data_IF_963085651015
#
_entry.id   IF_963085651015
#
_cell.length_a   1.000
_cell.length_b   1.000
_cell.length_c   1.000
_cell.angle_alpha   90.00
_cell.angle_beta   90.00
_cell.angle_gamma   90.00
#
_symmetry.space_group_name_H-M   'P 1'
#
loop_
_entity.id
_entity.type
_entity.pdbx_description
1 polymer ?
#
# COMPACT_ATOMS: atom_id res chain seq x y z
N UNK A 1 -27.90 4.44 -3.77
CA UNK A 1 -28.57 5.15 -5.22
C UNK A 1 -27.84 4.40 -6.47
N UNK A 2 -26.23 4.28 -6.42
CA UNK A 2 -25.72 3.34 -7.65
C UNK A 2 -25.97 2.22 -7.69
N UNK A 3 -26.05 1.37 -6.38
CA UNK A 3 -26.41 -0.22 -6.69
C UNK A 3 -27.74 -0.50 -7.50
N UNK A 4 -28.87 0.40 -7.02
CA UNK A 4 -30.27 0.09 -7.20
C UNK A 4 -30.57 0.14 -8.65
N UNK A 5 -29.44 1.87 -9.76
CA UNK A 5 -29.82 1.91 -10.78
C UNK A 5 -28.81 0.89 -11.74
N UNK A 6 -27.64 0.26 -11.19
CA UNK A 6 -26.97 -0.75 -11.98
C UNK A 6 -28.01 -2.45 -11.91
N UNK A 7 -29.00 -2.61 -10.79
CA UNK A 7 -29.71 -3.35 -10.79
C UNK A 7 -31.28 -3.33 -11.56
N UNK A 8 -31.70 -1.77 -12.28
CA UNK A 8 -33.06 -0.91 -12.61
C UNK A 8 -32.63 -1.92 -14.24
N UNK A 9 -31.11 -0.93 -15.05
CA UNK A 9 -30.56 -1.06 -15.68
C UNK A 9 -30.58 -2.58 -16.43
N UNK A 10 -29.96 -3.95 -15.49
CA UNK A 10 -29.86 -5.25 -15.70
C UNK A 10 -31.16 -6.17 -16.27
N UNK A 11 -32.19 -5.40 -14.98
CA UNK A 11 -33.79 -5.76 -15.20
C UNK A 11 -34.11 -5.44 -16.71
N UNK A 12 -33.95 -3.98 -17.11
CA UNK A 12 -34.55 -3.45 -18.22
C UNK A 12 -33.91 -4.09 -19.48
N UNK A 13 -32.98 -4.44 -19.14
CA UNK A 13 -31.95 -5.26 -20.14
C UNK A 13 -32.58 -6.72 -20.80
N UNK A 14 -32.57 -7.27 -19.52
CA UNK A 14 -33.61 -8.64 -19.77
C UNK A 14 -35.04 -8.53 -20.16
N UNK A 15 -35.66 -7.59 -19.97
CA UNK A 15 -37.17 -7.42 -20.28
C UNK A 15 -37.24 -7.37 -21.75
N UNK A 16 -36.14 -6.59 -22.13
CA UNK A 16 -35.98 -6.20 -23.85
C UNK A 16 -35.96 -6.97 -24.75
N UNK A 17 -34.99 -8.33 -24.36
CA UNK A 17 -34.18 -9.23 -24.59
C UNK A 17 -35.78 -10.49 -24.48
N UNK A 18 -35.78 -10.97 -23.77
CA UNK A 18 -37.53 -11.29 -23.46
C UNK A 18 -38.50 -10.84 -24.28
N UNK A 19 -38.90 -9.39 -25.24
CA UNK A 19 -40.01 -9.37 -25.91
C UNK A 19 -39.99 -9.66 -27.36
N UNK A 20 -38.19 -9.51 -27.42
CA UNK A 20 -37.73 -10.17 -28.92
C UNK A 20 -37.67 -11.58 -29.02
N UNK A 21 -37.71 -12.66 -28.63
CA UNK A 21 -37.38 -14.01 -28.56
C UNK A 21 -39.02 -14.20 -29.22
N UNK A 22 -40.01 -13.74 -29.56
CA UNK A 22 -41.11 -14.38 -29.52
C UNK A 22 -40.99 -14.94 -31.54
N UNK A 23 -40.16 -14.68 -32.12
CA UNK A 23 -40.17 -15.37 -33.53
C UNK A 23 -39.28 -15.52 -33.70
N UNK A 24 -37.80 -16.30 -32.94
CA UNK A 24 -36.75 -16.77 -33.05
C UNK A 24 -36.84 -17.98 -33.70
N UNK A 25 -36.38 -18.95 -34.64
CA UNK A 25 -35.84 -19.85 -35.02
C UNK A 25 -34.86 -20.43 -33.81
N UNK A 26 -34.99 -22.14 -33.80
CA UNK A 26 -34.52 -22.96 -32.33
C UNK A 26 -33.16 -22.38 -32.74
N UNK A 27 -32.25 -22.44 -33.65
CA UNK A 27 -31.21 -22.28 -33.89
C UNK A 27 -30.58 -20.74 -33.56
N UNK A 28 -31.34 -19.90 -33.43
CA UNK A 28 -31.10 -18.45 -33.25
C UNK A 28 -31.32 -18.04 -31.77
N UNK A 29 -32.00 -18.97 -30.78
CA UNK A 29 -32.55 -18.99 -29.30
C UNK A 29 -31.39 -19.40 -28.77
N UNK A 30 -30.42 -20.57 -29.44
CA UNK A 30 -29.14 -21.27 -29.07
C UNK A 30 -28.34 -20.50 -28.74
N UNK A 31 -28.04 -19.83 -30.19
CA UNK A 31 -26.75 -18.75 -29.79
C UNK A 31 -27.21 -17.47 -28.89
N UNK A 32 -28.20 -16.85 -29.02
CA UNK A 32 -28.69 -15.82 -28.20
C UNK A 32 -28.30 -16.17 -26.22
N UNK A 33 -28.70 -17.71 -25.88
CA UNK A 33 -28.40 -18.17 -24.80
C UNK A 33 -26.96 -18.07 -24.72
N UNK A 34 -26.07 -18.96 -25.28
CA UNK A 34 -24.51 -19.15 -25.46
C UNK A 34 -24.37 -17.41 -25.44
N UNK A 35 -24.01 -16.82 -26.08
CA UNK A 35 -24.03 -15.31 -25.81
C UNK A 35 -24.24 -14.81 -24.42
N UNK A 36 -25.28 -14.78 -23.81
CA UNK A 36 -26.07 -13.78 -22.58
C UNK A 36 -25.14 -14.75 -22.05
N UNK A 37 -24.79 -16.17 -21.97
CA UNK A 37 -24.05 -17.25 -20.86
C UNK A 37 -22.51 -16.55 -20.72
N UNK A 38 -22.03 -16.02 -21.66
CA UNK A 38 -20.91 -15.48 -21.92
C UNK A 38 -20.98 -14.13 -21.24
N UNK A 39 -21.57 -13.21 -21.64
CA UNK A 39 -21.63 -11.86 -20.84
C UNK A 39 -21.84 -12.09 -19.69
N UNK A 40 -22.59 -12.91 -19.04
CA UNK A 40 -22.71 -12.89 -17.55
C UNK A 40 -21.45 -13.75 -16.97
N UNK A 41 -20.70 -14.53 -17.36
CA UNK A 41 -19.53 -14.77 -17.14
C UNK A 41 -18.14 -14.19 -16.94
N UNK A 42 -18.19 -13.06 -17.90
CA UNK A 42 -17.43 -11.82 -17.94
C UNK A 42 -17.75 -10.92 -16.91
N UNK A 43 -19.16 -10.86 -16.43
CA UNK A 43 -19.62 -9.90 -15.11
C UNK A 43 -19.19 -10.41 -13.85
N UNK A 44 -19.74 -11.54 -13.87
CA UNK A 44 -19.05 -12.31 -12.87
C UNK A 44 -17.15 -12.51 -12.43
N UNK A 45 -16.86 -12.46 -13.59
CA UNK A 45 -14.97 -12.47 -13.50
C UNK A 45 -14.81 -11.04 -13.11
N UNK A 46 -15.44 -9.96 -14.27
CA UNK A 46 -14.89 -8.38 -13.82
C UNK A 46 -15.54 -8.07 -11.96
N UNK A 47 -16.73 -8.38 -11.95
CA UNK A 47 -16.89 -8.24 -10.60
C UNK A 47 -16.12 -8.88 -9.30
N UNK A 48 -15.46 -10.29 -9.72
CA UNK A 48 -14.40 -10.56 -8.73
C UNK A 48 -13.31 -10.18 -8.58
N UNK A 49 -12.74 -9.11 -9.75
CA UNK A 49 -11.70 -8.48 -9.88
C UNK A 49 -11.64 -7.15 -9.26
N UNK A 50 -13.18 -6.61 -9.16
CA UNK A 50 -13.74 -5.44 -8.76
C UNK A 50 -13.46 -5.53 -6.45
N UNK A 51 -14.17 -6.91 -6.39
CA UNK A 51 -14.12 -6.96 -5.16
C UNK A 51 -12.82 -7.46 -4.28
N UNK A 52 -12.00 -8.21 -5.20
CA UNK A 52 -10.80 -7.90 -5.00
C UNK A 52 -10.16 -7.38 -4.87
N UNK A 53 -10.03 -6.23 -5.60
CA UNK A 53 -9.32 -5.05 -5.26
C UNK A 53 -9.73 -4.07 -4.36
N UNK A 54 -10.94 -4.23 -4.26
CA UNK A 54 -11.60 -3.23 -3.08
C UNK A 54 -11.27 -3.98 -1.69
N UNK A 55 -10.67 -5.49 -2.12
CA UNK A 55 -10.73 -5.80 -0.12
C UNK A 55 -9.19 -5.62 -0.11
N UNK A 56 -7.78 -5.47 -1.28
CA UNK A 56 -6.57 -5.18 -0.90
C UNK A 56 -6.64 -3.39 -0.72
N UNK A 57 -7.32 -2.61 -1.32
CA UNK A 57 -7.21 -1.31 -1.01
C UNK A 57 -7.72 -0.71 0.71
N UNK A 58 -8.84 -1.65 0.82
CA UNK A 58 -9.43 -1.24 2.19
C UNK A 58 -8.13 -2.16 3.34
N UNK A 59 -7.58 -3.31 3.30
CA UNK A 59 -6.89 -3.89 3.88
C UNK A 59 -4.97 -2.36 3.96
N UNK A 60 -5.02 -2.34 2.71
CA UNK A 60 -4.22 -0.84 3.23
C UNK A 60 -4.38 0.29 3.29
N UNK A 61 -5.59 0.61 3.11
CA UNK A 61 -6.23 2.13 4.14
C UNK A 61 -6.27 1.71 5.64
N UNK A 62 -6.47 0.40 6.20
CA UNK A 62 -6.95 0.20 7.31
C UNK A 62 -5.26 0.11 8.13
N UNK A 63 -4.25 -0.11 7.63
CA UNK A 63 -2.96 -0.09 7.63
C UNK A 63 -2.29 1.59 8.21
N UNK A 64 -2.58 2.15 6.84
CA UNK A 64 -2.78 3.51 7.18
C UNK A 64 -2.96 4.54 8.34
N UNK A 65 -4.52 3.82 8.42
CA UNK A 65 -4.97 4.25 9.78
C UNK A 65 -4.65 3.67 11.07
N UNK A 66 -3.91 2.83 11.17
CA UNK A 66 -3.29 2.04 12.27
C UNK A 66 -1.98 2.88 12.53
N UNK A 67 -1.16 3.33 11.30
CA UNK A 67 -0.03 3.72 11.21
C UNK A 67 -0.11 5.57 11.73
N UNK A 68 -1.10 5.86 11.23
CA UNK A 68 -1.47 7.51 11.26
C UNK A 68 -1.70 7.79 12.96
N UNK A 69 -3.13 6.73 13.31
CA UNK A 69 -3.24 6.56 14.57
C UNK A 69 -2.02 6.48 15.83
N UNK A 70 -0.93 6.04 14.88
CA UNK A 70 0.20 5.24 16.12
C UNK A 70 1.07 6.60 16.26
N UNK A 71 1.26 7.15 15.11
CA UNK A 71 1.60 8.46 15.26
C UNK A 71 1.65 9.76 15.66
N UNK A 72 -0.35 9.84 15.82
CA UNK A 72 -0.71 10.93 16.40
C UNK A 72 -0.60 10.83 18.00
N UNK A 73 -0.59 9.17 18.34
CA UNK A 73 -0.41 8.87 19.80
C UNK A 73 1.55 9.09 20.20
N UNK A 74 2.27 9.28 19.50
CA UNK A 74 3.45 9.57 19.49
C UNK A 74 3.84 11.10 19.96
N UNK A 75 3.16 12.00 19.13
CA UNK A 75 3.21 13.18 18.69
C UNK A 75 2.49 13.99 19.80
N UNK A 76 1.60 13.42 20.33
CA UNK A 76 0.76 13.76 21.59
C UNK A 76 1.42 13.39 22.57
N UNK A 77 2.76 12.60 22.74
CA UNK A 77 3.47 12.14 23.99
C UNK A 77 4.55 12.51 24.38
N UNK A 78 5.19 13.39 22.62
CA UNK A 78 6.33 13.87 22.44
C UNK A 78 5.92 15.47 22.80
N UNK A 79 4.65 15.89 22.52
CA UNK A 79 4.27 17.26 22.21
C UNK A 79 3.86 17.70 23.90
N UNK A 80 4.32 16.54 24.33
CA UNK A 80 3.56 17.86 25.69
C UNK A 80 4.85 17.68 27.07
N UNK A 81 5.07 19.19 27.08
CA UNK A 81 5.94 19.62 27.33
C UNK A 81 5.93 19.74 29.06
N UNK A 82 5.09 18.82 29.54
CA UNK A 82 5.09 18.94 31.07
C UNK A 82 5.64 17.59 31.37
N UNK A 83 5.51 16.64 30.39
CA UNK A 83 6.60 15.16 30.69
C UNK A 83 7.76 15.69 30.45
N UNK A 84 8.79 14.58 31.76
CA UNK A 84 9.87 14.66 31.43
C UNK A 84 10.47 13.47 30.37
N UNK A 85 11.47 13.57 29.77
CA UNK A 85 11.80 12.51 28.76
C UNK A 85 11.50 10.85 29.09
N UNK A 86 12.37 11.22 30.73
CA UNK A 86 12.05 9.27 31.26
C UNK A 86 10.47 8.81 31.27
N UNK A 87 9.18 9.70 31.61
CA UNK A 87 7.90 9.90 31.40
C UNK A 87 7.38 9.76 29.97
N UNK A 88 8.16 10.66 29.07
CA UNK A 88 7.76 9.98 28.08
C UNK A 88 8.19 8.68 27.49
N UNK A 89 9.49 8.21 27.57
CA UNK A 89 9.40 6.81 27.52
C UNK A 89 9.40 5.63 28.02
N UNK A 90 8.50 6.04 29.07
CA UNK A 90 8.02 4.83 30.08
C UNK A 90 6.56 4.29 29.06
N UNK A 91 5.70 6.19 29.07
CA UNK A 91 4.61 5.94 28.38
C UNK A 91 4.49 5.18 26.97
N UNK A 92 5.29 5.81 26.28
CA UNK A 92 6.32 5.19 24.73
C UNK A 92 5.75 3.46 25.11
N UNK A 93 7.14 3.09 26.08
CA UNK A 93 7.00 1.35 26.35
C UNK A 93 5.80 0.75 26.49
N UNK A 94 4.98 1.68 27.17
CA UNK A 94 4.01 0.77 27.58
C UNK A 94 2.86 0.48 26.54
N UNK A 95 2.66 1.66 25.57
CA UNK A 95 1.98 1.65 24.51
C UNK A 95 1.59 1.25 23.65
N UNK A 96 3.59 0.76 23.03
CA UNK A 96 3.35 -0.40 22.13
C UNK A 96 3.17 -1.63 22.81
N UNK A 97 2.37 -2.30 21.85
CA UNK A 97 1.78 -3.36 21.99
C UNK A 97 2.79 -4.58 22.56
N UNK A 98 3.10 -4.43 23.28
CA UNK A 98 3.78 -6.12 23.92
C UNK A 98 3.64 -7.43 22.70
N UNK A 99 4.75 -7.13 22.39
CA UNK A 99 4.63 -8.57 21.03
C UNK A 99 3.88 -9.92 21.91
N UNK A 100 2.76 -9.92 21.56
CA UNK A 100 2.09 -11.27 22.24
C UNK A 100 2.85 -12.19 22.25
N UNK A 101 3.58 -12.81 23.56
CA UNK A 101 4.73 -13.57 23.48
C UNK A 101 4.94 -14.74 22.11
N UNK A 102 5.71 -14.01 21.56
CA UNK A 102 5.62 -15.01 19.88
C UNK A 102 6.00 -16.42 20.44
N UNK A 103 4.74 -17.49 20.39
CA UNK A 103 5.24 -18.90 20.07
C UNK A 103 6.69 -18.61 19.45
N UNK A 104 7.65 -19.32 20.46
CA UNK A 104 8.95 -19.79 19.92
C UNK A 104 8.91 -19.85 18.58
N UNK A 105 8.35 -19.53 17.15
CA UNK A 105 8.23 -20.02 16.17
C UNK A 105 9.58 -19.90 15.66
N UNK A 106 10.20 -21.16 15.74
CA UNK A 106 11.16 -21.29 15.06
C UNK A 106 11.43 -20.87 13.70
N UNK A 107 12.40 -19.31 13.84
CA UNK A 107 12.47 -18.84 12.31
C UNK A 107 13.06 -19.54 11.32
N UNK A 108 13.13 -19.43 10.40
CA UNK A 108 13.69 -20.13 9.35
C UNK A 108 14.82 -19.29 9.04
N UNK A 109 15.96 -19.47 8.96
CA UNK A 109 17.28 -18.88 8.68
C UNK A 109 16.71 -17.49 7.50
N UNK A 110 16.12 -17.33 6.60
CA UNK A 110 15.14 -16.84 5.83
C UNK A 110 14.98 -15.81 6.14
N UNK A 111 13.88 -15.81 7.13
CA UNK A 111 13.06 -15.22 8.14
C UNK A 111 13.65 -14.24 8.85
N UNK A 112 14.92 -14.73 9.57
CA UNK A 112 15.70 -14.27 10.67
C UNK A 112 16.36 -13.58 9.63
N UNK A 113 17.33 -13.98 8.44
CA UNK A 113 18.10 -12.78 7.54
C UNK A 113 17.02 -11.59 7.23
N UNK A 114 15.31 -11.67 7.09
CA UNK A 114 15.02 -10.84 6.31
C UNK A 114 14.39 -9.87 7.03
N UNK A 115 14.24 -10.37 8.55
CA UNK A 115 13.55 -9.42 9.57
C UNK A 115 14.97 -8.02 9.76
N UNK A 116 16.61 -8.89 10.01
CA UNK A 116 17.53 -8.04 10.26
C UNK A 116 18.29 -7.18 9.58
N UNK A 117 17.70 -8.03 8.04
CA UNK A 117 17.78 -7.14 6.70
C UNK A 117 16.88 -5.33 6.63
N UNK A 118 15.46 -5.83 7.26
CA UNK A 118 14.91 -4.45 7.12
C UNK A 118 14.60 -3.80 7.89
N UNK A 119 15.00 -4.56 9.53
CA UNK A 119 15.28 -3.46 10.61
C UNK A 119 16.94 -2.17 9.86
N UNK A 120 17.65 -3.02 9.51
CA UNK A 120 18.75 -2.26 9.19
C UNK A 120 18.81 -1.45 7.58
N UNK A 121 17.77 -1.96 7.00
CA UNK A 121 18.02 -1.04 5.88
C UNK A 121 16.79 0.02 5.89
N UNK A 122 16.24 -0.05 7.18
CA UNK A 122 15.20 1.03 7.84
C UNK A 122 15.89 2.06 8.34
N UNK A 123 17.06 1.43 9.53
CA UNK A 123 17.82 2.61 10.27
C UNK A 123 18.59 3.04 9.10
N UNK A 124 19.62 2.42 7.95
CA UNK A 124 20.75 3.17 7.47
C UNK A 124 20.42 4.16 6.81
N UNK A 125 19.34 3.67 6.29
CA UNK A 125 18.41 3.82 5.33
C UNK A 125 19.31 4.29 3.47
N UNK A 126 19.56 2.83 3.11
CA UNK A 126 20.61 2.88 1.76
C UNK A 126 19.37 2.82 0.50
N UNK A 127 18.88 2.94 0.55
CA UNK A 127 17.18 3.10 0.09
C UNK A 127 17.31 4.45 -0.86
N UNK A 128 17.58 5.55 -0.37
CA UNK A 128 18.00 7.29 -0.50
C UNK A 128 18.85 7.14 -1.37
N UNK A 129 20.00 6.25 -1.91
CA UNK A 129 20.77 6.51 -3.08
C UNK A 129 19.94 5.81 -4.37
N UNK A 130 19.49 6.60 -5.20
CA UNK A 130 18.71 6.50 -6.96
C UNK A 130 19.25 4.97 -7.22
N UNK A 131 20.34 4.75 -6.97
CA UNK A 131 21.23 3.58 -7.91
C UNK A 131 21.04 2.34 -6.77
N UNK A 132 20.36 2.31 -5.59
CA UNK A 132 20.65 1.32 -4.91
C UNK A 132 19.37 0.00 -5.14
N UNK A 133 20.09 -1.07 -5.53
CA UNK A 133 19.28 -2.12 -5.89
C UNK A 133 19.17 -3.55 -5.92
N UNK A 134 19.31 -5.04 -6.04
CA UNK A 134 18.93 -5.97 -5.49
C UNK A 134 20.37 -6.35 -5.26
N UNK A 135 21.25 -5.98 -5.99
CA UNK A 135 23.24 -6.35 -5.93
C UNK A 135 23.78 -5.24 -4.59
N UNK A 136 23.38 -4.28 -4.83
CA UNK A 136 23.89 -3.66 -3.58
C UNK A 136 22.79 -3.45 -2.35
N UNK A 137 21.31 -4.06 -2.24
CA UNK A 137 20.99 -4.46 -1.02
C UNK A 137 21.98 -5.99 -0.51
N UNK A 138 22.33 -6.87 -1.48
CA UNK A 138 23.19 -8.03 -1.06
C UNK A 138 24.28 -7.89 -0.27
N UNK A 139 25.05 -6.98 -1.14
CA UNK A 139 26.13 -6.38 -0.64
C UNK A 139 26.49 -5.83 0.64
N UNK A 140 25.21 -4.46 0.47
CA UNK A 140 24.99 -3.96 1.79
C UNK A 140 24.61 -4.76 3.09
N UNK A 141 24.14 -6.45 3.03
CA UNK A 141 24.06 -7.61 4.00
C UNK A 141 25.20 -8.16 4.29
N UNK A 142 26.17 -7.99 3.66
CA UNK A 142 27.09 -8.61 3.66
C UNK A 142 27.53 -10.20 2.55
N UNK A 143 26.36 -10.19 1.95
CA UNK A 143 26.31 -11.62 1.30
C UNK A 143 26.22 -11.45 -0.26
N UNK A 144 26.72 -12.35 -0.84
CA UNK A 144 26.89 -12.65 -2.31
C UNK A 144 25.38 -12.72 -2.74
N UNK A 145 25.29 -12.24 -4.30
CA UNK A 145 24.06 -12.31 -4.29
C UNK A 145 23.04 -13.10 -4.49
N UNK A 146 24.21 -14.71 -5.27
CA UNK A 146 23.23 -16.25 -5.00
C UNK A 146 22.54 -16.65 -3.38
N UNK A 147 23.81 -15.94 -2.43
CA UNK A 147 23.30 -16.74 -1.24
C UNK A 147 21.95 -15.98 -0.78
N UNK A 148 22.11 -14.34 -1.30
CA UNK A 148 20.53 -13.56 -0.77
C UNK A 148 19.59 -13.93 -1.59
N UNK A 149 19.82 -15.01 -2.89
CA UNK A 149 18.49 -15.23 -3.66
C UNK A 149 18.19 -16.78 -2.66
N UNK A 150 18.95 -17.67 -1.73
CA UNK A 150 18.72 -18.45 -1.56
C UNK A 150 17.95 -17.91 0.03
N UNK A 151 18.58 -17.19 0.75
CA UNK A 151 18.08 -16.78 1.79
C UNK A 151 16.67 -16.01 2.01
N UNK A 152 16.59 -15.25 0.82
CA UNK A 152 14.94 -14.75 0.50
C UNK A 152 14.61 -14.84 -1.02
N UNK A 153 13.70 -15.77 -1.05
CA UNK A 153 13.57 -16.15 -2.25
C UNK A 153 12.37 -15.31 -2.77
N UNK A 154 11.73 -14.67 -2.62
CA UNK A 154 10.61 -13.80 -2.78
C UNK A 154 11.48 -12.85 -3.29
N UNK A 155 12.45 -12.62 -3.17
CA UNK A 155 13.11 -10.98 -3.87
C UNK A 155 14.52 -11.75 -4.69
N UNK A 156 14.42 -13.11 -5.37
CA UNK A 156 15.12 -13.62 -6.53
C UNK A 156 15.15 -12.92 -7.38
N UNK A 157 13.67 -12.55 -7.46
CA UNK A 157 13.14 -11.23 -9.07
C UNK A 157 13.73 -10.30 -8.32
N UNK A 158 14.22 -9.47 -9.28
CA UNK A 158 14.97 -8.39 -9.84
C UNK A 158 13.80 -6.71 -9.12
N UNK A 159 12.74 -7.36 -10.30
CA UNK A 159 11.51 -6.97 -9.91
C UNK A 159 10.77 -6.69 -8.43
N UNK A 160 10.84 -7.68 -7.85
CA UNK A 160 9.93 -7.70 -6.36
C UNK A 160 11.29 -6.86 -5.21
N UNK A 161 12.21 -6.82 -5.67
CA UNK A 161 13.36 -6.46 -4.88
C UNK A 161 13.37 -4.51 -4.97
N UNK A 162 13.43 -4.71 -6.58
CA UNK A 162 13.08 -2.78 -6.79
C UNK A 162 11.82 -2.59 -6.40
N UNK A 163 10.57 -3.08 -5.94
CA UNK A 163 9.42 -3.10 -5.33
C UNK A 163 9.45 -2.53 -4.31
N UNK A 164 10.02 -3.65 -3.62
CA UNK A 164 10.63 -3.91 -1.89
C UNK A 164 11.27 -1.86 -1.59
N UNK A 165 12.30 -1.88 -2.00
CA UNK A 165 13.12 -0.76 -2.23
C UNK A 165 12.27 0.81 -2.25
N UNK A 166 10.95 0.51 -3.72
CA UNK A 166 10.56 1.51 -3.70
C UNK A 166 9.41 2.02 -2.46
N UNK A 167 9.05 0.86 -2.29
CA UNK A 167 8.02 0.50 -1.00
C UNK A 167 8.32 1.80 0.25
N UNK A 168 9.96 1.19 0.46
CA UNK A 168 10.46 1.86 1.77
C UNK A 168 10.61 3.60 1.22
N UNK A 169 11.20 3.87 -0.04
CA UNK A 169 11.30 5.29 -0.57
C UNK A 169 10.29 5.85 -0.48
N UNK A 170 8.59 5.32 -0.45
CA UNK A 170 7.96 5.62 -0.68
C UNK A 170 6.90 5.90 0.84
N UNK A 171 7.65 5.57 1.94
CA UNK A 171 7.07 5.36 3.04
C UNK A 171 7.81 6.55 4.02
N UNK A 172 9.22 6.57 3.16
CA UNK A 172 9.95 7.80 3.73
C UNK A 172 9.48 8.76 3.04
N UNK A 173 9.18 9.13 1.99
CA UNK A 173 8.57 10.55 1.56
C UNK A 173 7.84 10.40 2.12
N UNK A 174 6.27 9.81 2.78
CA UNK A 174 5.78 10.06 3.55
C UNK A 174 5.50 11.06 5.06
N UNK A 175 7.09 10.31 5.54
CA UNK A 175 7.30 11.27 7.09
C UNK A 175 8.19 12.45 6.34
N UNK A 176 8.62 12.44 5.19
CA UNK A 176 9.19 13.87 5.21
C UNK A 176 8.24 14.71 4.65
N UNK A 177 7.54 14.50 3.91
CA UNK A 177 6.19 15.06 3.71
C UNK A 177 5.46 15.71 5.02
N UNK A 178 5.03 15.07 5.85
CA UNK A 178 4.47 15.41 7.13
C UNK A 178 5.51 16.40 7.78
N UNK A 179 6.89 15.61 7.78
CA UNK A 179 7.56 16.90 8.50
C UNK A 179 8.06 18.17 8.27
N UNK A 180 8.15 17.96 7.16
CA UNK A 180 8.74 19.56 6.57
C UNK A 180 8.00 19.52 5.30
N UNK A 181 6.56 20.00 5.37
CA UNK A 181 5.49 20.42 4.48
C UNK A 181 5.55 22.13 3.42
N UNK A 182 7.30 21.91 3.24
CA UNK A 182 7.80 23.66 2.89
C UNK A 182 8.73 22.79 1.81
N UNK A 183 9.13 21.48 1.84
CA UNK A 183 9.95 21.11 1.09
C UNK A 183 9.09 21.00 -0.46
N UNK A 184 10.26 21.44 -1.65
CA UNK A 184 9.52 21.34 -2.98
C UNK A 184 9.72 19.76 -2.95
N UNK A 185 8.51 19.31 -4.22
CA UNK A 185 8.41 17.86 -4.79
C UNK A 185 9.62 17.09 -5.38
N UNK A 186 10.73 18.43 -5.78
CA UNK A 186 11.82 18.09 -6.60
C UNK A 186 12.56 17.25 -5.37
N UNK A 187 12.64 18.35 -4.68
CA UNK A 187 13.68 17.89 -3.16
C UNK A 187 13.64 16.38 -2.22
N UNK A 188 12.01 16.21 -2.26
CA UNK A 188 11.62 15.32 -1.56
C UNK A 188 11.97 14.05 -2.81
N UNK A 189 11.81 14.28 -3.85
CA UNK A 189 11.84 12.93 -4.98
C UNK A 189 13.66 12.63 -4.93
N UNK A 190 14.05 13.90 -4.96
CA UNK A 190 15.97 13.68 -4.66
C UNK A 190 16.48 13.03 -3.59
N UNK A 191 15.71 13.28 -1.94
CA UNK A 191 16.11 13.06 -0.63
C UNK A 191 15.57 11.62 -0.64
N UNK A 192 14.25 10.82 -1.61
CA UNK A 192 13.93 10.04 -1.06
C UNK A 192 14.82 8.62 -2.10
N UNK A 193 15.82 8.92 -3.15
CA UNK A 193 15.90 8.17 -4.07
C UNK A 193 15.42 8.00 -4.90
N UNK A 194 14.62 9.01 -5.81
CA UNK A 194 13.82 8.94 -6.60
C UNK A 194 14.79 8.76 -8.00
N UNK A 195 14.66 8.78 -8.70
CA UNK A 195 15.75 8.74 -10.27
C UNK A 195 15.00 10.03 -10.86
N UNK A 196 13.83 10.42 -11.01
CA UNK A 196 12.23 11.47 -11.41
C UNK A 196 11.14 11.53 -10.39
N UNK A 197 10.65 12.76 -10.62
CA UNK A 197 9.50 13.41 -9.86
C UNK A 197 8.20 12.49 -10.51
N UNK A 198 8.17 12.06 -11.65
CA UNK A 198 7.32 10.90 -12.37
C UNK A 198 7.37 9.31 -11.78
N UNK A 199 8.52 8.84 -11.35
CA UNK A 199 8.52 7.32 -10.83
C UNK A 199 8.48 7.49 -9.29
N UNK A 200 8.72 8.63 -8.69
CA UNK A 200 8.19 9.47 -7.24
C UNK A 200 6.43 9.57 -7.15
N UNK A 201 5.72 9.85 -7.82
CA UNK A 201 4.83 10.13 -7.78
C UNK A 201 3.31 8.99 -8.31
N UNK A 202 4.43 8.11 -9.12
CA UNK A 202 3.68 6.79 -9.58
C UNK A 202 3.58 5.82 -8.79
N UNK A 203 4.81 5.72 -8.07
CA UNK A 203 5.24 5.11 -6.29
C UNK A 203 4.43 5.37 -5.54
N UNK A 204 4.32 6.49 -5.37
CA UNK A 204 4.05 6.80 -3.98
C UNK A 204 2.29 6.60 -4.10
N UNK A 205 1.15 7.23 -5.26
CA UNK A 205 0.26 7.03 -5.38
C UNK A 205 -0.01 5.52 -5.72
N UNK A 206 1.00 4.73 -5.89
CA UNK A 206 0.91 2.59 -5.96
C UNK A 206 0.97 2.66 -4.87
N UNK A 207 1.78 2.98 -3.77
CA UNK A 207 2.03 2.23 -2.32
C UNK A 207 0.58 3.17 -1.45
N UNK A 208 0.11 4.31 -1.46
CA UNK A 208 -0.94 4.80 -1.04
C UNK A 208 -2.01 5.79 -1.21
N UNK A 209 -2.17 5.10 -2.60
CA UNK A 209 -3.87 5.44 -3.58
C UNK A 209 -3.93 6.79 -3.54
N UNK A 210 -3.04 7.57 -3.43
CA UNK A 210 -3.27 8.96 -3.67
C UNK A 210 -1.81 10.08 -3.77
N UNK A 211 -1.81 10.97 -4.64
CA UNK A 211 -0.34 11.46 -5.15
C UNK A 211 0.14 12.31 -3.96
N UNK A 212 1.57 12.48 -3.69
CA UNK A 212 2.28 13.31 -2.73
C UNK A 212 1.30 14.74 -2.51
N UNK A 213 1.20 15.25 -3.43
CA UNK A 213 0.30 16.83 -3.34
C UNK A 213 -1.12 16.48 -2.47
N UNK A 214 -1.66 15.52 -3.07
CA UNK A 214 -3.04 15.16 -2.48
C UNK A 214 -2.99 14.75 -1.05
N UNK A 215 -1.74 13.93 -0.57
CA UNK A 215 -1.66 13.22 0.69
C UNK A 215 -0.97 14.78 1.42
N UNK A 216 -0.19 15.53 0.97
CA UNK A 216 -0.43 16.55 1.89
C UNK A 216 -1.04 17.51 1.92
N UNK A 217 -2.04 18.01 1.01
CA UNK A 217 -3.45 18.49 1.02
C UNK A 217 -4.21 18.16 1.87
N UNK A 218 -4.37 17.17 2.36
CA UNK A 218 -5.03 16.15 3.30
C UNK A 218 -4.71 16.37 4.64
N UNK A 219 -3.21 15.84 4.87
CA UNK A 219 -2.85 16.73 6.18
C UNK A 219 -2.83 17.91 6.46
N UNK A 220 -2.76 18.76 5.59
CA UNK A 220 -3.03 20.32 5.99
C UNK A 220 -4.34 20.76 6.59
N UNK A 221 -5.16 20.12 5.46
CA UNK A 221 -6.87 20.10 5.88
C UNK A 221 -6.86 19.62 7.92
N UNK A 222 -6.50 18.05 8.04
CA UNK A 222 -6.51 17.86 9.09
C UNK A 222 -5.81 18.95 9.71
N UNK A 223 -4.93 19.04 10.00
CA UNK A 223 -3.86 20.18 11.26
C UNK A 223 -4.81 21.55 11.34
N UNK A 224 -5.53 21.76 10.43
CA UNK A 224 -6.10 23.18 10.13
C UNK A 224 -7.62 23.32 11.38
N UNK A 225 -8.37 21.84 11.06
CA UNK A 225 -9.53 21.77 11.83
C UNK A 225 -9.25 21.27 13.30
N UNK A 226 -8.11 20.71 13.78
CA UNK A 226 -7.52 20.32 15.00
C UNK A 226 -7.49 21.64 15.91
N UNK A 227 -6.64 22.92 14.92
CA UNK A 227 -6.13 23.89 16.02
C UNK A 227 -7.63 24.96 15.86
N UNK A 228 -8.39 24.50 15.28
CA UNK A 228 -9.84 25.78 15.59
C UNK A 228 -10.99 24.45 16.52
N UNK A 229 -10.85 23.74 17.30
CA UNK A 229 -11.68 23.15 18.06
C UNK A 229 -10.77 23.05 19.48
#
# INVERSE_FOLDING_TARGET
MRKRIFLIATLLLMATTFCHARSLTLAEADTIIVILLVVVALLLVLGGIILHHNKVVRRRNEQLLRILNALDDYRAIVGDRTLSLDEQEDILSKKQPKPKAAKVVHMDDGQAFFVKMDARVNKEKPFTDPAFDQQMLAEFMGVDLETFCKLVPRYKDPKRTLDYINSLRAEYAAKILMDHSDYSMDDITSMCGFKDSAAFISTFKFAFGVTPTDYLNSMNQMFKKKVKG
#
